data_IF_961300871946
#
_entry.id   IF_961300871946
#
_cell.length_a   1.000
_cell.length_b   1.000
_cell.length_c   1.000
_cell.angle_alpha   90.00
_cell.angle_beta   90.00
_cell.angle_gamma   90.00
#
_symmetry.space_group_name_H-M   'P 1'
#
loop_
_entity.id
_entity.type
_entity.pdbx_description
1 polymer ?
#
# COMPACT_ATOMS: atom_id res chain seq x y z
N UNK A 1 -10.81 -9.47 6.24
CA UNK A 1 -10.33 -8.13 6.33
C UNK A 1 -9.20 -8.70 6.99
N UNK A 2 -7.85 -7.81 6.21
CA UNK A 2 -6.59 -7.38 5.98
C UNK A 2 -6.19 -7.63 7.86
N UNK A 3 -5.21 -8.15 8.11
CA UNK A 3 -4.44 -8.52 9.22
C UNK A 3 -3.55 -6.96 8.85
N UNK A 4 -3.23 -6.10 9.65
CA UNK A 4 -2.60 -5.35 10.19
C UNK A 4 -1.49 -5.09 11.30
N UNK A 5 0.04 -5.09 11.15
CA UNK A 5 0.37 -4.80 12.19
C UNK A 5 1.13 -3.42 12.02
N UNK A 6 1.50 -2.80 12.96
CA UNK A 6 2.46 -1.66 12.86
C UNK A 6 3.25 -2.07 14.17
N UNK A 7 4.74 -1.96 13.17
CA UNK A 7 6.40 -2.49 14.12
C UNK A 7 7.25 -1.41 14.21
N UNK A 8 7.61 -1.08 15.40
CA UNK A 8 9.14 -0.34 15.57
C UNK A 8 9.84 -0.92 14.86
N UNK A 9 11.35 -0.03 14.77
CA UNK A 9 12.70 -0.63 14.92
C UNK A 9 13.19 -1.95 15.54
N UNK A 10 13.11 -0.92 16.84
CA UNK A 10 13.07 -1.74 18.42
C UNK A 10 12.64 -2.99 18.45
N UNK A 11 11.18 -2.87 18.18
CA UNK A 11 10.42 -4.19 18.51
C UNK A 11 10.17 -5.42 17.32
N UNK A 12 10.84 -4.97 16.17
CA UNK A 12 11.81 -5.89 15.16
C UNK A 12 12.68 -6.23 15.57
N UNK A 13 13.91 -5.70 15.84
CA UNK A 13 15.21 -5.83 16.67
C UNK A 13 14.72 -6.85 17.74
N UNK A 14 13.90 -6.96 18.82
CA UNK A 14 13.86 -7.60 19.70
C UNK A 14 13.19 -9.05 19.42
N UNK A 15 12.38 -9.32 18.54
CA UNK A 15 11.63 -9.85 18.32
C UNK A 15 12.55 -11.22 17.20
N UNK A 16 13.29 -10.65 16.78
CA UNK A 16 14.58 -10.94 15.40
C UNK A 16 15.73 -11.58 16.44
N UNK A 17 16.40 -11.03 16.95
CA UNK A 17 17.36 -11.70 18.64
C UNK A 17 16.41 -12.22 19.37
N UNK A 18 15.68 -12.57 19.70
CA UNK A 18 14.87 -13.86 20.57
C UNK A 18 14.45 -14.86 19.85
N UNK A 19 14.61 -14.59 18.54
CA UNK A 19 14.31 -16.11 17.63
C UNK A 19 12.80 -16.22 17.23
N UNK A 20 11.83 -15.09 17.79
CA UNK A 20 10.49 -14.75 17.71
C UNK A 20 9.84 -14.62 15.79
N UNK A 21 10.75 -14.03 15.24
CA UNK A 21 10.56 -13.74 13.87
C UNK A 21 11.83 -13.72 13.02
N UNK A 22 11.70 -14.09 11.90
CA UNK A 22 13.04 -13.76 10.87
C UNK A 22 12.32 -12.38 9.75
N UNK A 23 13.27 -11.88 9.70
CA UNK A 23 13.38 -10.54 8.85
C UNK A 23 13.96 -10.85 7.64
N UNK A 24 13.38 -10.78 6.25
CA UNK A 24 14.21 -11.16 5.01
C UNK A 24 13.93 -10.11 3.77
N UNK A 25 15.27 -9.22 3.97
CA UNK A 25 14.11 -8.02 2.99
C UNK A 25 12.97 -7.35 3.55
N UNK A 26 11.99 -6.78 3.19
CA UNK A 26 10.74 -5.96 3.12
C UNK A 26 9.94 -7.68 3.75
N UNK A 27 10.28 -8.95 4.12
CA UNK A 27 9.29 -9.69 4.51
C UNK A 27 9.23 -9.98 6.16
N UNK A 28 8.92 -9.92 6.80
CA UNK A 28 8.95 -10.79 8.46
C UNK A 28 7.97 -11.75 8.02
N UNK A 29 8.34 -12.86 8.87
CA UNK A 29 8.38 -14.20 9.19
C UNK A 29 7.81 -14.62 10.58
N UNK A 30 7.03 -14.11 10.89
CA UNK A 30 6.80 -14.73 12.64
C UNK A 30 6.64 -16.24 12.81
N UNK A 31 7.37 -17.33 13.18
CA UNK A 31 7.20 -18.75 13.16
C UNK A 31 6.05 -19.54 14.07
N UNK A 32 5.05 -18.71 14.52
CA UNK A 32 3.99 -18.52 14.83
C UNK A 32 2.98 -20.25 14.45
N UNK A 33 1.96 -20.63 14.81
CA UNK A 33 1.43 -21.94 14.40
C UNK A 33 1.07 -21.94 13.11
N UNK A 34 0.46 -20.74 12.23
CA UNK A 34 0.59 -20.24 10.83
C UNK A 34 1.34 -19.83 10.27
N UNK A 35 2.40 -19.79 10.35
CA UNK A 35 4.12 -19.61 9.82
C UNK A 35 3.25 -17.86 9.40
N UNK A 36 2.71 -16.81 10.01
CA UNK A 36 2.32 -15.86 9.32
C UNK A 36 3.21 -15.14 8.56
N UNK A 37 3.05 -14.40 7.42
CA UNK A 37 4.20 -13.90 6.57
C UNK A 37 3.56 -12.41 6.52
N UNK A 38 4.47 -10.91 6.81
CA UNK A 38 4.06 -9.84 6.53
C UNK A 38 4.92 -8.97 5.54
N UNK A 39 4.57 -8.49 4.52
CA UNK A 39 5.29 -7.11 3.88
C UNK A 39 5.49 -6.26 4.90
N UNK A 40 6.55 -5.92 5.07
CA UNK A 40 6.93 -4.30 6.07
C UNK A 40 6.68 -3.37 5.09
N UNK A 41 6.57 -2.09 5.20
CA UNK A 41 6.39 -1.03 4.95
C UNK A 41 6.48 0.42 5.70
N UNK A 42 7.66 1.06 4.97
CA UNK A 42 8.46 1.90 5.90
C UNK A 42 6.83 2.64 6.49
N UNK A 43 7.10 3.28 7.64
CA UNK A 43 5.57 4.16 8.00
C UNK A 43 5.92 4.98 9.30
N UNK A 44 5.07 5.70 9.73
CA UNK A 44 5.08 6.78 10.85
C UNK A 44 3.72 6.71 11.48
N UNK A 45 3.41 6.53 12.78
CA UNK A 45 2.60 6.71 13.61
C UNK A 45 2.94 8.05 14.23
N UNK A 46 1.29 8.71 14.01
CA UNK A 46 0.92 9.87 15.13
C UNK A 46 0.93 9.76 16.29
N UNK A 47 1.68 10.22 16.87
CA UNK A 47 1.21 9.86 18.00
C UNK A 47 0.09 11.44 19.34
N UNK A 48 1.13 12.25 19.10
CA UNK A 48 -0.01 13.49 19.45
C UNK A 48 0.30 14.80 18.37
N UNK A 49 -0.28 15.70 18.65
CA UNK A 49 0.27 16.96 18.04
C UNK A 49 0.90 17.69 18.88
N UNK A 50 1.77 18.32 18.58
CA UNK A 50 2.50 19.42 19.44
C UNK A 50 2.04 20.97 19.33
N UNK A 51 1.52 20.94 18.20
CA UNK A 51 1.22 22.58 18.12
C UNK A 51 -0.56 22.43 18.75
N UNK A 52 -0.98 23.88 19.32
CA UNK A 52 -1.87 24.54 20.06
C UNK A 52 -3.31 23.48 19.68
N UNK A 53 -3.48 23.66 18.42
CA UNK A 53 -4.44 23.62 17.68
C UNK A 53 -5.08 21.78 17.50
N UNK A 54 -6.85 21.70 17.62
CA UNK A 54 -7.10 21.01 17.61
C UNK A 54 -6.87 19.82 16.32
N UNK A 55 -6.18 18.43 16.37
CA UNK A 55 -5.64 17.71 14.82
C UNK A 55 -6.02 17.91 13.53
N UNK A 56 -6.39 18.75 13.18
CA UNK A 56 -7.11 18.96 11.51
C UNK A 56 -7.40 18.01 10.81
N UNK A 57 -6.20 17.11 10.60
CA UNK A 57 -6.34 16.35 9.84
C UNK A 57 -6.38 14.71 10.34
N UNK A 58 -6.79 14.36 11.74
CA UNK A 58 -7.32 13.94 12.25
C UNK A 58 -6.30 12.56 11.84
N UNK A 59 -4.78 12.93 12.44
CA UNK A 59 -3.95 12.18 11.86
C UNK A 59 -3.46 10.91 13.32
N UNK A 60 -3.61 11.93 14.44
CA UNK A 60 -3.36 11.23 15.62
C UNK A 60 -4.02 9.70 15.85
N UNK A 61 -3.24 9.00 16.28
CA UNK A 61 -3.43 7.33 16.27
C UNK A 61 -3.55 6.92 15.10
N UNK A 62 -3.18 7.28 14.03
CA UNK A 62 -3.18 6.60 12.30
C UNK A 62 -1.75 6.55 11.97
N UNK A 63 -1.21 5.32 11.27
CA UNK A 63 -0.20 5.01 10.90
C UNK A 63 -0.51 5.12 9.36
N UNK A 64 0.51 6.20 8.83
CA UNK A 64 0.52 6.47 7.74
C UNK A 64 1.95 5.97 7.12
N UNK A 65 2.18 5.56 5.85
CA UNK A 65 3.20 4.96 5.48
C UNK A 65 4.39 6.40 4.96
N UNK A 66 5.89 6.17 4.68
CA UNK A 66 6.35 7.16 4.39
C UNK A 66 6.20 7.65 3.02
N UNK A 67 6.27 6.69 2.23
CA UNK A 67 5.67 7.24 0.83
C UNK A 67 4.49 8.32 0.54
N UNK A 68 3.47 7.91 1.70
CA UNK A 68 2.43 8.82 1.33
C UNK A 68 2.52 9.96 2.51
N UNK A 69 3.19 10.18 3.04
CA UNK A 69 3.22 11.48 3.97
C UNK A 69 4.87 12.49 3.30
N UNK A 70 5.72 11.69 2.28
CA UNK A 70 6.06 12.41 1.51
C UNK A 70 5.59 12.60 0.16
N UNK A 71 4.93 12.19 -0.61
CA UNK A 71 3.56 12.57 -1.28
C UNK A 71 2.39 13.45 -1.12
N UNK A 72 2.10 13.60 0.62
CA UNK A 72 1.57 14.72 1.50
C UNK A 72 2.41 16.24 1.54
N UNK A 73 3.72 16.16 1.23
CA UNK A 73 4.51 17.25 1.30
C UNK A 73 4.57 17.24 3.01
N UNK A 74 4.69 15.98 4.21
CA UNK A 74 4.96 16.12 5.30
C UNK A 74 6.31 15.47 6.04
N UNK A 75 7.38 16.54 6.60
CA UNK A 75 8.51 16.92 6.29
C UNK A 75 8.68 16.03 8.00
N UNK A 76 9.05 14.84 8.01
CA UNK A 76 9.54 13.85 9.10
C UNK A 76 10.97 14.35 9.61
N UNK A 77 11.30 14.32 10.78
CA UNK A 77 12.47 14.40 11.38
C UNK A 77 12.33 13.57 12.65
N UNK A 78 12.96 12.49 12.76
CA UNK A 78 13.13 11.65 13.51
C UNK A 78 11.98 11.69 14.24
N UNK A 79 11.54 12.02 15.59
CA UNK A 79 10.62 11.55 16.26
C UNK A 79 9.59 12.76 16.12
N UNK A 80 9.56 14.14 15.50
CA UNK A 80 8.24 14.90 14.75
C UNK A 80 8.42 15.09 13.56
N UNK A 81 6.85 15.51 13.18
CA UNK A 81 7.07 15.41 11.65
C UNK A 81 5.77 16.61 11.61
N UNK A 82 6.18 17.76 10.44
CA UNK A 82 6.02 19.02 10.08
C UNK A 82 4.87 18.61 9.11
N UNK A 83 3.52 18.97 9.04
CA UNK A 83 2.44 19.36 8.19
C UNK A 83 2.51 20.72 8.02
N UNK A 84 2.51 21.38 7.15
CA UNK A 84 2.19 23.01 7.09
C UNK A 84 2.68 23.61 8.22
N UNK A 85 1.61 23.84 8.92
CA UNK A 85 2.09 24.85 9.99
C UNK A 85 2.06 23.61 11.53
N UNK A 86 1.66 22.60 11.64
CA UNK A 86 1.10 21.66 12.14
C UNK A 86 2.47 20.72 12.86
N UNK A 87 2.98 20.92 14.05
CA UNK A 87 3.76 19.97 14.56
C UNK A 87 3.17 18.93 14.95
N UNK A 88 3.54 17.60 14.79
CA UNK A 88 3.40 16.49 15.33
C UNK A 88 4.14 15.70 15.67
N UNK A 89 3.88 15.06 17.22
CA UNK A 89 5.17 14.22 17.78
C UNK A 89 4.33 12.85 16.75
N UNK A 90 6.03 11.75 16.36
CA UNK A 90 5.69 10.54 15.67
C UNK A 90 6.61 9.64 16.25
N UNK A 91 6.42 8.64 15.97
CA UNK A 91 7.27 7.50 15.65
C UNK A 91 7.77 6.74 14.56
N UNK A 92 8.76 6.47 14.45
CA UNK A 92 9.15 5.79 12.86
C UNK A 92 8.68 4.62 12.89
N UNK A 93 8.54 3.24 12.54
CA UNK A 93 8.54 2.21 12.08
C UNK A 93 8.05 1.76 10.84
N UNK A 94 7.03 0.41 10.80
CA UNK A 94 6.79 -0.61 9.83
C UNK A 94 5.73 -0.76 9.97
N UNK A 95 4.29 -0.29 8.90
CA UNK A 95 3.44 -1.16 8.80
C UNK A 95 3.46 -2.76 8.02
N UNK A 96 3.00 -3.50 8.92
CA UNK A 96 3.37 -5.35 8.07
C UNK A 96 1.57 -5.47 7.49
N UNK A 97 1.71 -6.11 6.17
CA UNK A 97 0.54 -6.28 5.69
C UNK A 97 0.85 -7.38 5.37
N UNK A 98 -1.14 -8.41 5.85
CA UNK A 98 -0.32 -10.02 6.33
C UNK A 98 -0.20 -10.36 4.59
N UNK A 99 0.87 -11.22 4.45
CA UNK A 99 0.55 -11.64 3.19
C UNK A 99 0.02 -13.18 3.27
N UNK A 100 -1.27 -13.32 2.75
CA UNK A 100 -2.00 -14.39 2.44
C UNK A 100 -1.88 -15.30 1.51
N UNK A 101 -1.13 -16.45 2.09
CA UNK A 101 -0.99 -17.26 1.07
C UNK A 101 -2.16 -17.95 0.25
N UNK A 102 -1.81 -17.03 -1.45
CA UNK A 102 -2.71 -17.42 -2.29
C UNK A 102 -3.39 -18.65 -2.72
N UNK A 103 -2.84 -19.68 -2.27
CA UNK A 103 -3.32 -20.86 -2.37
C UNK A 103 -4.28 -21.51 -1.79
N UNK A 104 -5.58 -20.69 -1.26
CA UNK A 104 -6.56 -20.36 -0.57
C UNK A 104 -7.46 -19.28 -1.01
N UNK A 105 -6.84 -18.17 -1.66
CA UNK A 105 -8.14 -17.16 -2.69
C UNK A 105 -7.74 -17.77 -3.96
N UNK A 106 -9.11 -18.86 -4.22
CA UNK A 106 -9.72 -18.73 -5.68
C UNK A 106 -9.17 -17.37 -6.17
N UNK A 107 -8.66 -17.22 -7.71
CA UNK A 107 -8.05 -16.17 -8.51
C UNK A 107 -9.34 -14.95 -8.59
N UNK A 108 -9.10 -13.80 -8.59
CA UNK A 108 -9.90 -12.97 -8.54
C UNK A 108 -9.75 -13.29 -10.12
N UNK A 109 -10.83 -14.07 -10.67
CA UNK A 109 -11.11 -13.76 -11.79
C UNK A 109 -11.45 -12.25 -12.57
N UNK A 110 -10.92 -11.76 -13.03
CA UNK A 110 -10.97 -9.98 -13.34
C UNK A 110 -12.39 -9.98 -13.68
N UNK A 111 -13.43 -9.47 -12.90
CA UNK A 111 -14.72 -8.70 -12.90
C UNK A 111 -14.31 -7.89 -14.62
N UNK A 112 -14.08 -8.04 -15.79
CA UNK A 112 -14.03 -7.55 -16.74
C UNK A 112 -15.60 -6.60 -16.02
N UNK A 113 -15.17 -5.01 -15.65
CA UNK A 113 -15.92 -4.37 -16.00
C UNK A 113 -16.40 -3.57 -17.06
N UNK A 114 -17.27 -4.13 -17.64
CA UNK A 114 -18.03 -3.36 -18.76
C UNK A 114 -18.31 -2.47 -18.85
N UNK A 115 -17.19 -1.39 -19.41
CA UNK A 115 -17.81 0.25 -19.07
C UNK A 115 -18.85 0.18 -20.50
N UNK A 116 -20.06 -0.07 -19.55
CA UNK A 116 -21.05 1.20 -20.36
C UNK A 116 -20.89 2.26 -20.14
N UNK A 117 -20.62 2.95 -21.57
CA UNK A 117 -21.12 4.13 -22.20
C UNK A 117 -20.28 4.70 -23.26
N UNK A 118 -20.25 4.63 -24.60
CA UNK A 118 -20.85 5.55 -25.20
C UNK A 118 -20.97 4.96 -26.78
N UNK A 119 -21.99 5.18 -27.49
CA UNK A 119 -22.50 5.38 -29.00
C UNK A 119 -21.49 6.53 -29.66
N UNK A 120 -20.79 6.34 -30.22
CA UNK A 120 -20.24 7.82 -31.25
C UNK A 120 -19.16 7.18 -32.47
N UNK A 121 -19.77 6.68 -33.63
CA UNK A 121 -19.10 6.55 -34.84
C UNK A 121 -17.81 7.35 -35.01
N UNK A 122 -16.70 6.51 -35.38
CA UNK A 122 -15.06 7.00 -36.75
C UNK A 122 -14.35 5.87 -36.93
N UNK A 123 -15.77 5.76 -38.19
CA UNK A 123 -14.69 5.43 -39.84
C UNK A 123 -13.63 4.41 -39.69
N UNK A 124 -13.79 3.25 -40.12
CA UNK A 124 -12.93 2.57 -41.00
C UNK A 124 -13.33 2.50 -42.18
N UNK A 125 -12.31 3.49 -43.78
CA UNK A 125 -13.13 3.60 -44.70
C UNK A 125 -13.14 2.15 -45.38
N UNK A 126 -14.17 2.13 -46.43
CA UNK A 126 -14.94 0.80 -46.85
C UNK A 126 -13.78 0.33 -47.49
N UNK A 127 -12.88 1.29 -48.44
CA UNK A 127 -12.24 0.96 -49.12
C UNK A 127 -11.11 -0.23 -48.45
N UNK A 128 -10.46 -0.17 -47.16
CA UNK A 128 -9.51 -1.20 -46.52
C UNK A 128 -10.51 -2.69 -46.44
N UNK A 129 -11.87 -2.65 -46.31
CA UNK A 129 -12.62 -3.79 -46.21
C UNK A 129 -12.53 -4.50 -47.26
N UNK A 130 -12.49 -3.38 -48.56
CA UNK A 130 -12.90 -4.03 -49.81
C UNK A 130 -11.19 -4.49 -50.35
N UNK A 131 -10.14 -4.29 -49.69
CA UNK A 131 -9.12 -4.55 -49.95
C UNK A 131 -8.77 -5.85 -49.69
N UNK A 132 -8.81 -6.45 -48.01
CA UNK A 132 -8.78 -7.32 -47.38
C UNK A 132 -9.52 -8.56 -47.97
N UNK A 133 -10.61 -8.66 -48.12
CA UNK A 133 -11.58 -9.50 -48.69
C UNK A 133 -10.56 -9.99 -50.12
N UNK A 134 -10.51 -9.64 -50.88
CA UNK A 134 -9.88 -9.84 -52.30
C UNK A 134 -8.78 -10.55 -51.92
N UNK A 135 -7.95 -9.96 -51.19
CA UNK A 135 -6.69 -10.54 -50.80
C UNK A 135 -6.67 -12.22 -50.49
N UNK A 136 -7.58 -12.56 -49.66
CA UNK A 136 -8.02 -13.77 -48.42
C UNK A 136 -8.92 -14.43 -49.43
N UNK A 137 -9.34 -14.54 -50.43
CA UNK A 137 -9.93 -15.46 -51.19
C UNK A 137 -9.19 -15.63 -52.53
N UNK A 138 -7.57 -15.60 -52.92
CA UNK A 138 -6.91 -15.90 -54.28
C UNK A 138 -6.07 -17.18 -53.74
#
# INVERSE_FOLDING_TARGET
MQKKIFLTQQVLDQWSSAGKANIEGDILTIPSKDNSRFTLKAAVKFLAIESKNTDPNNWVGKVITSDHIKEKGVEVYMNSAIYKDEAYKVEEGFLGLLLEDDSKKGSPEKEILEPDSSLADNEKNDDQLLADFLLKNL
#
